data_IF_372214634650
#
_entry.id   IF_372214634650
#
_cell.length_a   1.000
_cell.length_b   1.000
_cell.length_c   1.000
_cell.angle_alpha   90.00
_cell.angle_beta   90.00
_cell.angle_gamma   90.00
#
_symmetry.space_group_name_H-M   'P 1'
#
loop_
_entity.id
_entity.type
_entity.pdbx_description
1 polymer ?
#
# COMPACT_ATOMS: atom_id res chain seq x y z
N UNK A 1 -11.99 17.40 39.35
CA UNK A 1 -10.91 16.20 38.99
C UNK A 1 -11.86 15.10 38.67
N UNK A 2 -12.88 14.36 38.89
CA UNK A 2 -13.10 13.37 38.71
C UNK A 2 -13.99 13.75 36.98
N UNK A 3 -14.72 14.85 36.85
CA UNK A 3 -15.13 15.76 35.51
C UNK A 3 -14.32 15.63 34.60
N UNK A 4 -12.74 15.86 34.87
CA UNK A 4 -12.13 16.42 34.13
C UNK A 4 -11.39 15.00 33.51
N UNK A 5 -10.87 13.60 34.58
CA UNK A 5 -11.00 12.66 33.98
C UNK A 5 -11.54 12.24 32.72
N UNK A 6 -12.90 12.09 33.47
CA UNK A 6 -14.13 11.63 32.73
C UNK A 6 -14.10 12.24 31.05
N UNK A 7 -13.63 14.04 30.97
CA UNK A 7 -13.99 14.48 29.87
C UNK A 7 -12.41 13.84 29.12
N UNK A 8 -11.42 13.39 29.39
CA UNK A 8 -10.37 13.12 29.22
C UNK A 8 -10.38 11.55 28.41
N UNK A 9 -11.16 10.87 29.17
CA UNK A 9 -11.16 9.19 28.46
C UNK A 9 -11.87 9.54 27.80
N UNK A 10 -13.29 10.17 27.26
CA UNK A 10 -13.77 10.26 26.93
C UNK A 10 -13.57 10.23 25.10
N UNK A 11 -12.44 11.48 25.23
CA UNK A 11 -12.05 12.08 24.11
C UNK A 11 -10.70 10.64 23.02
N UNK A 12 -10.10 10.12 24.33
CA UNK A 12 -9.07 9.44 24.16
C UNK A 12 -9.85 8.39 23.78
N UNK A 13 -11.01 7.86 23.83
CA UNK A 13 -12.16 6.59 23.41
C UNK A 13 -12.52 6.88 22.05
N UNK A 14 -12.84 7.91 21.64
CA UNK A 14 -13.52 8.68 21.09
C UNK A 14 -12.48 9.02 19.49
N UNK A 15 -11.01 9.45 19.54
CA UNK A 15 -9.66 9.12 18.68
C UNK A 15 -9.38 7.68 18.80
N UNK A 16 -9.96 6.20 19.27
CA UNK A 16 -9.49 5.30 19.41
C UNK A 16 -10.70 4.39 17.97
N UNK A 17 -12.06 5.29 18.09
CA UNK A 17 -12.93 4.69 16.81
C UNK A 17 -12.97 5.40 15.62
N UNK A 18 -11.86 6.47 15.45
CA UNK A 18 -11.66 7.42 13.89
C UNK A 18 -11.59 6.38 12.81
N UNK A 19 -12.69 6.37 12.53
CA UNK A 19 -12.55 5.46 11.06
C UNK A 19 -11.25 5.65 9.94
N UNK A 20 -10.00 4.78 10.26
CA UNK A 20 -8.64 4.20 9.60
C UNK A 20 -9.43 4.62 7.81
N UNK A 21 -9.18 5.93 7.35
CA UNK A 21 -9.56 6.44 5.82
C UNK A 21 -8.53 6.03 5.10
N UNK A 22 -8.39 4.92 4.70
CA UNK A 22 -7.36 3.67 3.50
C UNK A 22 -7.47 5.15 2.20
N UNK A 23 -5.98 5.68 2.39
CA UNK A 23 -5.23 6.35 1.52
C UNK A 23 -5.83 5.44 0.25
N UNK A 24 -6.47 6.60 -1.02
CA UNK A 24 -7.05 5.89 -2.48
C UNK A 24 -5.46 5.89 -2.94
N UNK A 25 -5.53 4.35 -3.67
CA UNK A 25 -4.56 3.65 -4.34
C UNK A 25 -4.31 4.69 -6.12
N UNK A 26 -2.64 5.37 -6.07
CA UNK A 26 -2.93 6.49 -6.78
C UNK A 26 -2.04 5.69 -8.22
N UNK A 27 -1.96 6.34 -8.93
CA UNK A 27 -1.42 5.77 -10.25
C UNK A 27 -0.05 6.14 -10.64
N UNK A 28 0.61 5.29 -11.01
CA UNK A 28 1.83 5.41 -10.86
C UNK A 28 2.79 3.89 -11.51
N UNK A 29 4.11 4.83 -11.89
CA UNK A 29 5.03 3.70 -12.10
C UNK A 29 6.30 3.61 -11.33
N UNK A 30 6.52 1.99 -10.76
CA UNK A 30 7.21 1.49 -10.13
C UNK A 30 8.54 1.50 -11.28
N UNK A 31 9.85 1.66 -10.91
CA UNK A 31 10.91 1.12 -12.04
C UNK A 31 11.80 0.13 -10.57
N UNK A 32 11.59 -1.06 -11.57
CA UNK A 32 12.01 -2.25 -10.77
C UNK A 32 13.17 -3.02 -11.28
N UNK A 33 14.83 -2.46 -10.57
CA UNK A 33 15.79 -3.32 -10.84
C UNK A 33 16.12 -4.49 -11.20
N UNK A 34 16.27 -5.29 -11.49
CA UNK A 34 16.30 -6.60 -10.90
C UNK A 34 18.36 -7.45 -11.59
N UNK A 35 18.70 -6.78 -12.23
CA UNK A 35 20.01 -6.72 -12.93
C UNK A 35 20.65 -8.47 -13.58
N UNK A 36 19.65 -8.83 -14.07
CA UNK A 36 19.60 -10.26 -14.44
C UNK A 36 18.50 -10.04 -16.05
N UNK A 37 18.66 -10.83 -17.05
CA UNK A 37 18.06 -11.18 -18.34
C UNK A 37 16.33 -11.09 -18.27
N UNK A 38 16.00 -10.32 -18.92
CA UNK A 38 14.08 -11.00 -18.48
C UNK A 38 13.50 -12.70 -18.43
N UNK A 39 14.62 -12.86 -19.20
CA UNK A 39 14.81 -14.41 -19.47
C UNK A 39 14.72 -15.65 -18.42
N UNK A 40 15.56 -14.77 -17.53
CA UNK A 40 15.80 -15.73 -16.39
C UNK A 40 14.77 -16.07 -15.49
N UNK A 41 14.60 -16.89 -14.56
CA UNK A 41 13.90 -17.42 -13.78
C UNK A 41 13.46 -15.89 -12.79
N UNK A 42 14.61 -15.25 -12.48
CA UNK A 42 14.46 -13.92 -11.46
C UNK A 42 13.22 -12.63 -12.85
N UNK A 43 13.68 -12.66 -14.20
CA UNK A 43 12.70 -12.19 -14.96
C UNK A 43 11.11 -12.28 -15.05
N UNK A 44 11.28 -13.72 -15.38
CA UNK A 44 9.87 -14.01 -15.28
C UNK A 44 9.48 -13.89 -13.85
N UNK A 45 9.86 -13.61 -12.59
CA UNK A 45 9.11 -13.65 -11.56
C UNK A 45 9.07 -11.98 -11.13
N UNK A 46 9.60 -10.91 -12.30
CA UNK A 46 9.25 -9.79 -11.98
C UNK A 46 8.05 -9.50 -12.96
N UNK A 47 7.97 -10.31 -14.06
CA UNK A 47 6.46 -10.27 -15.20
C UNK A 47 5.42 -10.76 -14.03
N UNK A 48 5.23 -11.78 -13.44
CA UNK A 48 4.23 -12.50 -12.59
C UNK A 48 3.85 -11.39 -11.61
N UNK A 49 4.71 -10.84 -10.86
CA UNK A 49 4.56 -9.88 -9.57
C UNK A 49 3.47 -8.09 -10.41
N UNK A 50 4.80 -8.14 -11.52
CA UNK A 50 4.00 -6.72 -12.11
C UNK A 50 2.70 -7.08 -12.37
N UNK A 51 2.16 -8.49 -13.43
CA UNK A 51 0.91 -8.66 -14.06
C UNK A 51 0.09 -8.57 -12.13
N UNK A 52 -0.05 -9.22 -11.13
CA UNK A 52 -0.61 -9.59 -10.05
C UNK A 52 -0.63 -7.67 -9.21
N UNK A 53 0.27 -6.67 -8.89
CA UNK A 53 0.26 -5.71 -9.08
C UNK A 53 -0.52 -4.73 -9.58
N UNK A 54 -0.41 -4.92 -11.41
CA UNK A 54 -1.77 -4.47 -12.26
C UNK A 54 -2.66 -4.72 -11.49
N UNK A 55 -3.11 -6.18 -11.64
CA UNK A 55 -4.52 -6.48 -11.01
C UNK A 55 -5.04 -6.48 -9.97
N UNK A 56 -4.28 -6.12 -8.81
CA UNK A 56 -4.80 -5.99 -7.11
C UNK A 56 -5.42 -4.03 -7.33
N UNK A 57 -4.15 -3.45 -8.17
CA UNK A 57 -4.30 -1.69 -8.02
C UNK A 57 -5.35 -1.65 -8.83
N UNK A 58 -6.43 -2.30 -10.20
CA UNK A 58 -7.13 -2.36 -10.70
C UNK A 58 -6.28 -1.20 -12.04
N UNK A 59 -5.41 -1.81 -12.46
CA UNK A 59 -4.14 -1.22 -13.45
C UNK A 59 -3.69 0.37 -13.15
N UNK A 60 -3.88 0.33 -11.77
CA UNK A 60 -3.42 1.59 -10.87
C UNK A 60 -1.93 1.95 -11.26
N UNK A 61 -1.19 0.97 -10.41
CA UNK A 61 0.20 0.65 -10.47
C UNK A 61 0.98 -0.72 -11.42
N UNK A 62 1.75 0.47 -12.15
CA UNK A 62 2.35 -0.67 -13.23
C UNK A 62 3.81 -1.03 -12.86
N UNK A 63 4.49 -1.76 -12.93
CA UNK A 63 5.74 -1.99 -12.44
C UNK A 63 6.41 -2.52 -13.88
N UNK A 64 7.80 -1.45 -13.78
CA UNK A 64 8.52 -2.12 -14.95
C UNK A 64 10.28 -2.18 -14.80
N UNK A 65 10.50 -3.84 -15.04
CA UNK A 65 11.43 -4.33 -14.66
C UNK A 65 12.34 -3.77 -15.63
N UNK A 66 13.67 -3.99 -15.22
CA UNK A 66 14.83 -2.97 -16.44
C UNK A 66 16.17 -4.01 -15.46
#
# INVERSE_FOLDING_TARGET
>A
MKKLITIVLSTLVASAFAPASAADVQSRIIRFGFGLTDDSNMGRGVKEFADEVSKLSAGKLKVNGF
#
